data_IF_534220526453
#
_entry.id   IF_534220526453
#
_cell.length_a   1.000
_cell.length_b   1.000
_cell.length_c   1.000
_cell.angle_alpha   90.00
_cell.angle_beta   90.00
_cell.angle_gamma   90.00
#
_symmetry.space_group_name_H-M   'P 1'
#
loop_
_entity.id
_entity.type
_entity.pdbx_description
1 polymer ?
#
# COMPACT_ATOMS: atom_id res chain seq x y z
N UNK A 1 31.27 -17.29 11.56
CA UNK A 1 31.86 -16.18 11.00
C UNK A 1 32.84 -15.48 10.64
N UNK A 2 33.25 -15.41 9.13
CA UNK A 2 34.47 -14.90 8.59
C UNK A 2 34.52 -13.64 9.21
N UNK A 3 35.91 -12.85 9.93
CA UNK A 3 36.07 -11.87 10.49
C UNK A 3 36.49 -11.04 9.16
N UNK A 4 35.71 -9.84 8.98
CA UNK A 4 36.13 -8.59 8.11
C UNK A 4 37.61 -7.99 7.83
N UNK A 5 37.94 -8.06 6.88
CA UNK A 5 39.20 -7.78 6.62
C UNK A 5 39.95 -6.69 7.11
N UNK A 6 41.12 -6.26 7.81
CA UNK A 6 41.16 -5.29 8.30
C UNK A 6 41.02 -3.84 7.48
N UNK A 7 41.35 -3.56 6.21
CA UNK A 7 40.48 -2.67 5.55
C UNK A 7 39.49 -1.95 5.71
N UNK A 8 38.43 -3.66 5.57
CA UNK A 8 36.77 -2.97 5.57
C UNK A 8 36.51 -2.32 7.40
N UNK A 9 37.51 -3.07 7.81
CA UNK A 9 36.53 -2.89 9.21
C UNK A 9 37.25 -1.44 9.66
N UNK A 10 38.22 -0.77 9.02
CA UNK A 10 38.89 0.52 9.20
C UNK A 10 37.88 1.47 8.35
N UNK A 11 37.36 0.97 7.37
CA UNK A 11 36.07 1.30 6.60
C UNK A 11 34.93 1.80 7.02
N UNK A 12 34.68 0.84 7.64
CA UNK A 12 33.50 0.70 8.85
C UNK A 12 32.96 1.62 9.99
N UNK A 13 34.36 1.97 10.44
CA UNK A 13 34.26 2.35 11.64
C UNK A 13 34.90 4.08 11.35
N UNK A 14 35.63 4.08 10.20
CA UNK A 14 35.40 5.84 9.51
C UNK A 14 34.06 6.25 9.24
N UNK A 15 33.29 5.22 8.63
CA UNK A 15 31.81 5.92 8.61
C UNK A 15 31.13 5.98 9.48
N UNK A 16 30.81 5.31 10.65
CA UNK A 16 29.84 4.75 11.51
C UNK A 16 30.61 6.30 12.68
N UNK A 17 32.23 6.36 12.18
CA UNK A 17 32.47 7.45 13.40
C UNK A 17 31.93 9.35 12.58
N UNK A 18 31.75 9.02 11.76
CA UNK A 18 30.97 9.98 10.80
C UNK A 18 29.41 10.02 11.03
N UNK A 19 29.26 11.26 11.92
CA UNK A 19 27.57 11.02 12.56
C UNK A 19 26.66 11.36 11.54
N UNK A 20 27.05 12.19 11.24
CA UNK A 20 26.21 13.26 9.99
C UNK A 20 26.04 12.10 8.79
N UNK A 21 27.07 11.54 8.02
CA UNK A 21 27.02 9.93 7.12
C UNK A 21 26.13 9.04 7.87
N UNK A 22 26.34 8.74 8.56
CA UNK A 22 25.56 8.01 10.05
C UNK A 22 23.95 7.91 9.77
N UNK A 23 23.82 9.40 9.96
CA UNK A 23 21.96 9.22 10.66
C UNK A 23 21.46 9.91 8.94
N UNK A 24 22.17 10.42 8.04
CA UNK A 24 21.42 10.15 6.83
C UNK A 24 21.57 9.11 5.56
N UNK A 25 22.61 7.94 6.12
CA UNK A 25 22.39 6.37 5.54
C UNK A 25 20.87 5.99 6.34
N UNK A 26 20.63 5.78 7.66
CA UNK A 26 19.52 5.48 8.34
C UNK A 26 18.50 6.68 8.10
N UNK A 27 17.96 7.61 7.54
CA UNK A 27 16.78 8.10 7.45
C UNK A 27 16.57 7.79 5.87
N UNK A 28 17.62 7.91 4.90
CA UNK A 28 17.17 7.37 3.71
C UNK A 28 16.75 6.04 3.51
N UNK A 29 17.73 5.10 4.28
CA UNK A 29 17.28 3.69 4.27
C UNK A 29 15.83 3.39 4.87
N UNK A 30 15.19 3.89 5.85
CA UNK A 30 14.06 4.06 6.72
C UNK A 30 13.22 4.61 5.45
N UNK A 31 13.70 5.44 4.53
CA UNK A 31 12.35 5.98 3.99
C UNK A 31 12.73 4.92 2.45
N UNK A 32 13.61 4.72 1.78
CA UNK A 32 13.67 3.26 1.53
C UNK A 32 12.69 2.34 1.44
N UNK A 33 12.88 1.81 2.69
CA UNK A 33 12.30 0.50 3.46
C UNK A 33 10.81 0.87 3.35
N UNK A 34 9.94 2.02 3.39
CA UNK A 34 8.90 2.26 3.61
C UNK A 34 8.73 2.40 2.25
N UNK A 35 8.95 2.82 1.15
CA UNK A 35 8.90 3.08 -0.56
C UNK A 35 8.66 1.60 -0.59
N UNK A 36 9.41 0.50 -0.39
CA UNK A 36 9.14 -0.86 -0.86
C UNK A 36 7.71 -1.34 -0.08
N UNK A 37 7.28 -0.97 0.19
CA UNK A 37 5.98 -1.37 0.75
C UNK A 37 4.67 -0.09 0.68
N UNK A 38 5.56 0.10 -0.43
CA UNK A 38 4.13 1.67 -1.11
C UNK A 38 2.26 0.98 -1.03
N UNK A 39 2.91 0.15 -1.92
CA UNK A 39 1.49 -0.69 -2.59
C UNK A 39 0.62 -1.21 -1.13
N UNK A 40 1.07 -1.85 0.27
CA UNK A 40 0.46 -2.03 1.20
C UNK A 40 -0.20 -0.53 1.85
N UNK A 41 0.58 0.71 1.61
CA UNK A 41 0.36 1.94 2.28
C UNK A 41 -0.60 2.56 1.51
N UNK A 42 -0.73 2.46 -0.52
CA UNK A 42 -1.28 3.44 -0.97
C UNK A 42 -1.98 2.36 -1.82
N UNK A 43 -3.04 1.46 -1.68
CA UNK A 43 -3.41 0.94 -3.02
C UNK A 43 -5.31 0.77 -2.76
N UNK A 44 -5.48 0.35 -3.95
CA UNK A 44 -6.89 0.41 -4.45
C UNK A 44 -7.76 -1.07 -3.72
N UNK A 45 -7.23 -2.13 -3.72
CA UNK A 45 -7.14 -3.49 -3.23
C UNK A 45 -6.86 -3.51 -1.87
N UNK A 46 -7.63 -4.59 -1.34
CA UNK A 46 -7.62 -4.50 0.37
C UNK A 46 -6.63 -5.58 0.29
N UNK A 47 -6.21 -5.03 2.05
CA UNK A 47 -5.11 -6.31 2.27
C UNK A 47 -5.13 -7.50 2.15
N UNK A 48 -6.84 -7.61 3.10
CA UNK A 48 -7.24 -8.62 3.41
C UNK A 48 -8.62 -8.78 3.57
N UNK A 49 -9.15 -9.90 2.98
CA UNK A 49 -10.59 -10.10 2.63
C UNK A 49 -11.23 -11.24 3.52
N UNK A 50 -11.96 -11.31 3.92
CA UNK A 50 -12.33 -12.12 4.99
C UNK A 50 -13.81 -12.59 4.03
N UNK A 51 -14.23 -13.80 3.75
CA UNK A 51 -15.34 -14.25 2.56
C UNK A 51 -16.07 -15.41 3.10
N UNK A 52 -17.27 -15.96 3.42
CA UNK A 52 -17.50 -17.23 3.71
C UNK A 52 -16.37 -18.09 4.33
N UNK A 53 -15.58 -17.14 5.37
CA UNK A 53 -15.02 -18.22 6.04
C UNK A 53 -13.65 -18.48 5.50
N UNK A 54 -12.97 -17.79 4.72
CA UNK A 54 -12.04 -17.93 3.85
C UNK A 54 -11.38 -17.16 3.51
N UNK A 55 -9.84 -16.62 4.02
CA UNK A 55 -9.24 -15.52 3.71
C UNK A 55 -8.66 -15.29 1.92
N UNK A 56 -8.59 -14.05 1.29
CA UNK A 56 -8.64 -13.61 0.44
C UNK A 56 -7.34 -12.36 0.39
N UNK A 57 -6.42 -12.40 -0.69
CA UNK A 57 -5.39 -11.53 -0.56
C UNK A 57 -5.20 -10.74 -1.65
N UNK A 58 -6.43 -9.54 -1.69
CA UNK A 58 -6.22 -9.20 -3.45
C UNK A 58 -5.14 -8.47 -3.99
N UNK A 59 -4.31 -8.34 -2.85
CA UNK A 59 -3.12 -7.17 -2.87
C UNK A 59 -1.96 -8.08 -3.63
N UNK A 60 -1.97 -9.17 -3.18
CA UNK A 60 -0.79 -10.00 -4.18
C UNK A 60 -1.35 -11.01 -4.94
N UNK A 61 -3.05 -11.27 -5.19
CA UNK A 61 -3.60 -12.02 -6.18
C UNK A 61 -4.94 -11.42 -6.43
N UNK A 62 -5.34 -11.30 -8.13
CA UNK A 62 -6.46 -11.05 -9.01
C UNK A 62 -7.53 -11.64 -8.43
N UNK A 63 -8.57 -11.38 -7.70
CA UNK A 63 -10.01 -12.08 -7.64
C UNK A 63 -11.19 -11.63 -8.60
N UNK A 64 -11.50 -12.74 -9.29
CA UNK A 64 -12.82 -12.12 -9.89
C UNK A 64 -14.20 -11.64 -9.04
N UNK A 65 -15.02 -11.08 -9.33
CA UNK A 65 -16.12 -10.06 -8.96
C UNK A 65 -16.65 -11.73 -8.12
N UNK A 66 -17.00 -12.24 -9.40
CA UNK A 66 -17.86 -14.07 -9.31
C UNK A 66 -17.48 -14.42 -7.77
N UNK A 67 -15.66 -14.52 -7.40
CA UNK A 67 -15.51 -15.03 -5.90
C UNK A 67 -16.21 -14.40 -4.67
N UNK A 68 -17.06 -13.56 -5.11
CA UNK A 68 -17.34 -12.87 -3.89
C UNK A 68 -19.00 -12.92 -4.03
N UNK A 69 -18.94 -13.18 -5.29
CA UNK A 69 -21.30 -13.57 -5.12
C UNK A 69 -21.62 -12.79 -6.25
N UNK A 70 -20.62 -11.52 -7.13
CA UNK A 70 -21.15 -11.02 -7.79
C UNK A 70 -21.64 -11.72 -9.37
N UNK A 71 -21.80 -10.73 -10.37
CA UNK A 71 -21.95 -11.53 -11.93
C UNK A 71 -21.04 -11.37 -12.81
N UNK A 72 -19.77 -10.66 -12.70
CA UNK A 72 -18.77 -10.42 -13.77
C UNK A 72 -17.88 -11.71 -13.40
N UNK A 73 -17.81 -12.64 -14.49
CA UNK A 73 -15.68 -12.81 -13.90
C UNK A 73 -14.44 -11.83 -14.64
N UNK A 74 -15.05 -10.67 -14.30
CA UNK A 74 -13.80 -9.31 -14.71
C UNK A 74 -13.12 -9.29 -13.36
N UNK A 75 -12.08 -8.43 -13.10
CA UNK A 75 -11.43 -8.57 -11.52
C UNK A 75 -12.37 -7.81 -10.93
N UNK A 76 -12.38 -8.18 -9.42
CA UNK A 76 -13.48 -7.20 -8.27
C UNK A 76 -12.98 -5.50 -8.25
N UNK A 77 -13.75 -4.67 -7.86
CA UNK A 77 -13.32 -3.06 -8.47
C UNK A 77 -13.98 -3.39 -6.43
N UNK A 78 -12.95 -3.46 -5.82
CA UNK A 78 -13.45 -3.11 -4.16
C UNK A 78 -14.00 -1.77 -3.92
N UNK A 79 -13.66 -1.29 -4.71
CA UNK A 79 -14.50 0.65 -4.46
C UNK A 79 -15.92 0.57 -4.77
N UNK A 80 -16.41 -0.46 -5.42
CA UNK A 80 -18.03 -0.18 -5.88
C UNK A 80 -18.39 -0.56 -4.82
N UNK A 81 -19.58 -0.02 -4.19
CA UNK A 81 -20.44 -0.24 -3.10
C UNK A 81 -21.63 -1.37 -3.11
N UNK A 82 -21.49 -1.97 -3.98
CA UNK A 82 -22.15 -3.48 -4.74
C UNK A 82 -21.12 -4.63 -4.56
N UNK A 83 -20.02 -4.46 -4.57
CA UNK A 83 -19.13 -5.60 -4.63
C UNK A 83 -18.48 -5.40 -2.80
N UNK A 84 -19.03 -4.15 -2.22
CA UNK A 84 -18.41 -3.76 -0.63
C UNK A 84 -19.53 -4.81 0.10
N UNK A 85 -20.81 -4.44 -0.50
CA UNK A 85 -22.02 -4.68 0.19
C UNK A 85 -22.12 -6.55 0.11
N UNK A 86 -21.69 -6.89 -0.93
CA UNK A 86 -21.71 -8.54 -0.75
C UNK A 86 -20.72 -9.18 -0.12
N UNK A 87 -19.17 -8.46 -0.24
CA UNK A 87 -18.16 -8.85 1.17
C UNK A 87 -18.90 -8.57 2.56
N UNK A 88 -19.46 -7.78 2.85
CA UNK A 88 -19.74 -7.37 4.04
C UNK A 88 -20.78 -7.83 4.95
N UNK A 89 -22.01 -8.97 3.67
CA UNK A 89 -22.70 -9.71 4.29
C UNK A 89 -22.29 -10.47 4.64
N UNK A 90 -21.28 -11.47 3.87
CA UNK A 90 -20.65 -12.91 4.49
C UNK A 90 -19.44 -12.51 5.08
N UNK A 91 -18.73 -11.48 5.32
CA UNK A 91 -17.64 -11.43 5.83
C UNK A 91 -17.03 -9.17 6.42
N UNK A 92 -15.93 -9.24 5.72
CA UNK A 92 -15.54 -7.96 5.98
C UNK A 92 -13.83 -8.11 5.67
N UNK A 93 -13.41 -7.13 4.77
CA UNK A 93 -12.24 -6.30 4.28
C UNK A 93 -11.64 -5.13 4.85
N UNK A 94 -10.14 -5.64 4.92
CA UNK A 94 -9.02 -4.24 5.64
C UNK A 94 -8.88 -3.78 3.76
N UNK A 95 -9.09 -2.42 4.30
CA UNK A 95 -8.33 -1.63 3.48
C UNK A 95 -6.78 -1.00 3.74
N UNK A 96 -6.06 -0.48 2.90
CA UNK A 96 -4.82 -0.01 2.65
C UNK A 96 -5.44 1.45 3.52
N UNK A 97 -4.01 2.20 4.61
CA UNK A 97 -4.10 3.60 4.91
C UNK A 97 -4.91 4.89 3.75
N UNK A 98 -4.22 4.45 2.67
CA UNK A 98 -4.67 5.57 1.32
C UNK A 98 -5.62 4.24 0.74
N UNK A 99 -6.62 4.39 0.20
CA UNK A 99 -7.45 3.33 -0.89
C UNK A 99 -7.41 4.00 -1.73
N UNK A 100 -6.43 4.53 -2.51
CA UNK A 100 -6.37 5.17 -3.87
C UNK A 100 -4.90 4.40 -4.42
N UNK A 101 -4.83 4.47 -5.35
CA UNK A 101 -3.35 4.01 -7.02
C UNK A 101 -3.22 5.13 -7.34
N UNK A 102 -2.13 5.18 -7.61
CA UNK A 102 -1.29 6.73 -8.73
C UNK A 102 -2.29 6.81 -9.45
N UNK A 103 -3.12 6.17 -10.09
CA UNK A 103 -3.62 6.07 -11.32
C UNK A 103 -5.36 5.61 -11.52
N UNK A 104 -6.00 6.11 -9.55
CA UNK A 104 -7.08 5.84 -9.44
C UNK A 104 -7.39 7.15 -9.79
N UNK A 105 -8.69 6.67 -10.88
CA UNK A 105 -9.52 8.13 -11.23
C UNK A 105 -10.98 8.13 -9.92
N UNK A 106 -10.68 9.64 -9.30
CA UNK A 106 -11.42 9.76 -8.16
C UNK A 106 -12.72 10.97 -8.53
N UNK A 107 -14.10 10.07 -8.58
CA UNK A 107 -15.22 10.82 -9.12
C UNK A 107 -15.81 11.29 -8.23
N UNK A 108 -16.06 11.62 -7.15
CA UNK A 108 -16.91 11.87 -5.78
C UNK A 108 -15.76 12.66 -5.17
N UNK A 109 -15.75 14.26 -5.99
CA UNK A 109 -14.99 15.49 -5.39
C UNK A 109 -15.77 16.37 -5.66
N UNK A 110 -15.89 17.23 -4.75
CA UNK A 110 -16.67 18.59 -4.50
C UNK A 110 -16.14 19.72 -5.34
N UNK A 111 -15.08 19.32 -6.16
CA UNK A 111 -14.45 21.05 -6.60
C UNK A 111 -13.91 20.40 -7.64
N UNK A 112 -14.18 21.05 -9.10
CA UNK A 112 -12.96 19.93 -10.58
C UNK A 112 -11.84 19.94 -9.72
N UNK A 113 -10.57 19.11 -10.31
CA UNK A 113 -9.56 18.55 -10.78
C UNK A 113 -9.16 19.84 -11.61
N UNK A 114 -7.65 20.02 -10.94
CA UNK A 114 -6.64 19.87 -9.58
C UNK A 114 -7.72 20.44 -8.19
N UNK A 115 -7.95 19.51 -7.34
CA UNK A 115 -7.99 20.09 -5.99
C UNK A 115 -6.94 19.88 -4.49
N UNK A 116 -7.10 20.68 -3.61
CA UNK A 116 -6.23 20.78 -2.87
C UNK A 116 -6.32 19.62 -2.10
N UNK A 117 -5.67 18.97 -1.27
CA UNK A 117 -5.53 18.35 0.01
C UNK A 117 -6.97 17.91 1.25
N UNK A 118 -7.90 17.76 1.11
CA UNK A 118 -9.18 17.13 1.71
C UNK A 118 -8.96 16.19 2.99
N UNK A 119 -10.00 16.03 3.82
CA UNK A 119 -9.76 14.75 4.43
C UNK A 119 -10.26 13.44 3.73
N UNK A 120 -10.51 13.71 2.57
CA UNK A 120 -10.92 12.41 1.52
C UNK A 120 -9.79 12.17 0.62
N UNK A 121 -8.77 12.70 0.49
CA UNK A 121 -7.93 12.73 -0.65
C UNK A 121 -6.41 14.01 -0.19
N UNK A 122 -5.85 13.43 1.15
CA UNK A 122 -4.58 13.81 1.53
C UNK A 122 -3.83 14.42 0.97
N UNK A 123 -3.23 14.00 -0.22
CA UNK A 123 -2.64 14.28 -1.45
C UNK A 123 -3.14 15.10 -2.27
N UNK A 124 -4.27 15.49 -2.08
CA UNK A 124 -4.84 16.61 -3.03
C UNK A 124 -5.56 15.45 -4.43
N UNK A 125 -5.85 15.73 -5.83
CA UNK A 125 -6.40 15.16 -6.67
C UNK A 125 -5.58 16.05 -7.73
N UNK A 126 -4.91 15.82 -9.06
CA UNK A 126 -4.59 15.99 -9.86
C UNK A 126 -5.56 15.98 -11.36
#
# INVERSE_FOLDING_TARGET
>A
MKKLSPLNQRRLNNFVSNKRGLYSFWVFSILFIISLFADFIANEKPLLVKYENKFYYPILQSYSETTFGGDFETEADYRDPFVKNLINESGWMIMPIIPFKYNTIIRDIDSPAPSPPSKKNWLGTD
#
